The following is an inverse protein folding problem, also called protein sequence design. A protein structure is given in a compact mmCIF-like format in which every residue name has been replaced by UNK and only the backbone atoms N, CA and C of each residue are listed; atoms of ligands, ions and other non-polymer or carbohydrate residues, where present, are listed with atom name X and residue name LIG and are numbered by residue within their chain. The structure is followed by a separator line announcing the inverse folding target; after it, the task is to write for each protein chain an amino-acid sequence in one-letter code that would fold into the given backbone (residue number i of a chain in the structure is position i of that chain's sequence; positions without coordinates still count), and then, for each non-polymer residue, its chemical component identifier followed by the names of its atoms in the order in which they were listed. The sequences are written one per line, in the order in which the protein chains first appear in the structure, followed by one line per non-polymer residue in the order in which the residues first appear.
data_IF_928053330518
#
_entry.id   IF_928053330518
#
_cell.length_a   1.000
_cell.length_b   1.000
_cell.length_c   1.000
_cell.angle_alpha   90.00
_cell.angle_beta   90.00
_cell.angle_gamma   90.00
#
_symmetry.space_group_name_H-M   'P 1'
#
loop_
_entity.id
_entity.type
_entity.pdbx_description
1 polymer ?
#
# COMPACT_ATOMS: atom_id res chain seq x y z
N UNK A 1 -39.57 -37.54 -1.73
CA UNK A 1 -38.43 -37.20 -1.56
C UNK A 1 -37.23 -36.49 -2.36
N UNK A 2 -37.74 -36.18 -3.66
CA UNK A 2 -36.95 -35.31 -4.16
C UNK A 2 -36.99 -34.44 -4.43
N UNK A 3 -37.66 -33.44 -3.69
CA UNK A 3 -38.16 -32.14 -3.54
C UNK A 3 -37.49 -31.04 -2.44
N UNK A 4 -37.21 -32.15 -2.28
CA UNK A 4 -35.50 -31.20 -0.83
C UNK A 4 -34.66 -31.19 -1.03
N UNK A 5 -34.19 -32.54 -2.11
CA UNK A 5 -32.73 -32.81 -3.10
C UNK A 5 -32.29 -31.66 -4.02
N UNK A 6 -33.47 -31.83 -4.73
CA UNK A 6 -33.68 -30.60 -5.77
C UNK A 6 -33.96 -29.04 -5.57
N UNK A 7 -34.33 -28.96 -4.27
CA UNK A 7 -33.77 -27.86 -3.41
C UNK A 7 -32.74 -27.03 -3.11
N UNK A 8 -31.85 -28.37 -2.17
CA UNK A 8 -30.46 -28.20 -1.64
C UNK A 8 -29.66 -28.19 -2.50
N UNK A 9 -29.56 -28.70 -3.78
CA UNK A 9 -28.45 -28.53 -5.16
C UNK A 9 -28.93 -27.30 -5.46
N UNK A 10 -29.85 -26.72 -5.69
CA UNK A 10 -30.21 -25.41 -6.98
C UNK A 10 -29.65 -24.31 -5.03
N UNK A 11 -29.60 -24.68 -3.81
CA UNK A 11 -29.29 -23.57 -2.72
C UNK A 11 -27.63 -23.88 -2.81
N UNK A 12 -27.22 -25.58 -3.06
CA UNK A 12 -25.51 -25.20 -2.49
C UNK A 12 -24.81 -24.41 -4.53
N UNK A 13 -25.61 -24.58 -5.46
CA UNK A 13 -24.90 -23.96 -6.63
C UNK A 13 -24.96 -22.32 -6.35
N UNK A 14 -26.00 -21.73 -5.78
CA UNK A 14 -26.37 -19.77 -6.04
C UNK A 14 -25.03 -19.95 -5.07
N UNK A 15 -25.43 -20.23 -3.64
CA UNK A 15 -23.81 -20.42 -2.85
C UNK A 15 -22.71 -20.12 -3.69
N UNK A 16 -22.41 -21.02 -4.23
CA UNK A 16 -21.10 -21.30 -5.08
C UNK A 16 -20.93 -20.16 -6.36
N UNK A 17 -21.77 -19.81 -7.09
CA UNK A 17 -21.55 -18.71 -7.62
C UNK A 17 -21.71 -17.30 -6.73
N UNK A 18 -22.12 -17.10 -5.65
CA UNK A 18 -21.91 -16.11 -5.32
C UNK A 18 -21.25 -15.99 -4.38
N UNK A 19 -20.13 -17.01 -4.06
CA UNK A 19 -18.40 -17.61 -3.67
C UNK A 19 -17.89 -16.49 -4.37
N UNK A 20 -18.04 -17.12 -5.79
CA UNK A 20 -17.04 -16.92 -6.99
C UNK A 20 -17.16 -15.49 -7.44
N UNK A 21 -18.74 -14.79 -7.27
CA UNK A 21 -18.38 -13.24 -7.31
C UNK A 21 -17.96 -12.48 -6.20
N UNK A 22 -18.27 -13.01 -4.88
CA UNK A 22 -17.62 -12.59 -4.03
C UNK A 22 -15.85 -12.81 -4.02
N UNK A 23 -15.79 -13.44 -4.76
CA UNK A 23 -13.33 -13.77 -5.04
C UNK A 23 -13.54 -12.66 -5.32
N UNK A 24 -14.37 -12.72 -6.86
CA UNK A 24 -14.00 -11.60 -8.07
C UNK A 24 -13.75 -10.60 -7.61
N UNK A 25 -14.84 -9.72 -6.36
CA UNK A 25 -14.56 -8.13 -6.04
C UNK A 25 -13.69 -8.37 -4.89
N UNK A 26 -13.76 -9.05 -4.19
CA UNK A 26 -12.33 -8.62 -3.33
C UNK A 26 -11.27 -9.02 -3.81
N UNK A 27 -10.47 -9.61 -4.39
CA UNK A 27 -9.45 -9.11 -5.53
C UNK A 27 -9.55 -7.96 -6.56
N UNK A 28 -10.48 -7.63 -6.77
CA UNK A 28 -10.42 -5.94 -7.14
C UNK A 28 -10.23 -4.74 -6.17
N UNK A 29 -10.70 -5.19 -5.39
CA UNK A 29 -10.89 -4.44 -4.07
C UNK A 29 -9.10 -4.01 -3.36
N UNK A 30 -8.40 -5.32 -3.17
CA UNK A 30 -7.56 -5.61 -2.89
C UNK A 30 -6.48 -4.92 -4.19
N UNK A 31 -6.67 -4.95 -5.23
CA UNK A 31 -5.82 -3.94 -6.10
C UNK A 31 -5.96 -2.43 -5.90
N UNK A 32 -7.03 -2.21 -5.54
CA UNK A 32 -7.26 -0.87 -5.17
C UNK A 32 -6.50 -0.19 -3.94
N UNK A 33 -6.62 -1.33 -3.03
CA UNK A 33 -5.87 -1.05 -1.69
C UNK A 33 -4.47 -1.19 -1.94
N UNK A 34 -3.98 -2.01 -2.51
CA UNK A 34 -2.34 -1.95 -3.17
C UNK A 34 -1.97 -0.49 -3.59
N UNK A 35 -2.67 -0.16 -4.41
CA UNK A 35 -2.65 1.26 -5.01
C UNK A 35 -2.50 2.32 -4.16
N UNK A 36 -3.64 2.41 -3.07
CA UNK A 36 -3.34 3.28 -2.03
C UNK A 36 -2.76 3.39 -1.26
N UNK A 37 -2.27 2.43 -0.64
CA UNK A 37 -0.85 1.78 -0.23
C UNK A 37 0.23 2.44 -0.43
N UNK A 38 0.65 2.03 -1.92
CA UNK A 38 1.85 3.07 -3.01
C UNK A 38 1.76 4.44 -2.66
N UNK A 39 0.35 4.95 -2.90
CA UNK A 39 0.45 6.48 -2.83
C UNK A 39 0.69 6.66 -1.65
N UNK A 40 0.40 6.41 -0.56
CA UNK A 40 0.71 7.06 0.67
C UNK A 40 2.23 7.01 1.07
N UNK A 41 2.70 5.50 0.73
CA UNK A 41 4.39 5.43 0.48
C UNK A 41 4.99 6.89 0.17
N UNK A 42 4.52 7.38 -1.08
CA UNK A 42 5.00 8.20 -1.69
C UNK A 42 4.67 9.35 -0.82
N UNK A 43 3.73 9.39 -0.59
CA UNK A 43 3.46 11.05 -0.13
C UNK A 43 3.79 11.00 1.42
N UNK A 44 4.35 9.96 2.17
CA UNK A 44 5.25 9.98 3.47
C UNK A 44 6.99 10.02 2.94
N UNK A 45 7.59 9.54 1.86
CA UNK A 45 8.75 10.01 1.26
C UNK A 45 8.76 11.46 1.01
N UNK A 46 8.23 12.00 0.10
CA UNK A 46 8.29 13.32 -0.25
C UNK A 46 8.09 14.38 1.08
N UNK A 47 7.24 13.91 2.26
CA UNK A 47 6.96 14.55 3.26
C UNK A 47 8.94 14.57 3.96
N UNK A 48 9.26 13.60 4.33
CA UNK A 48 10.20 12.94 4.65
C UNK A 48 11.41 14.01 3.97
N UNK A 49 11.66 13.93 2.80
CA UNK A 49 12.14 14.65 1.82
C UNK A 49 12.09 16.43 2.72
N UNK A 50 11.21 16.78 2.41
CA UNK A 50 10.50 18.32 2.73
C UNK A 50 11.29 18.61 4.07
N UNK A 51 10.81 18.14 4.77
CA UNK A 51 11.53 18.02 6.45
C UNK A 51 12.90 18.13 6.66
N UNK A 52 13.46 16.72 5.91
CA UNK A 52 15.21 16.76 5.75
C UNK A 52 15.76 17.93 4.89
N UNK A 53 14.89 18.36 3.99
CA UNK A 53 15.03 19.87 3.23
C UNK A 53 15.34 20.99 4.21
N UNK A 54 14.11 21.21 5.15
CA UNK A 54 13.94 22.27 6.25
C UNK A 54 15.23 22.17 7.29
N UNK A 55 15.60 20.91 7.81
CA UNK A 55 16.31 20.91 8.71
C UNK A 55 17.62 21.14 8.16
N UNK A 56 18.13 20.66 6.64
CA UNK A 56 19.49 21.00 6.49
C UNK A 56 19.70 22.21 5.80
N UNK A 57 18.98 22.88 5.19
CA UNK A 57 18.64 24.25 4.34
C UNK A 57 17.74 25.29 4.78
N UNK A 58 16.85 25.05 5.43
CA UNK A 58 16.47 26.47 6.26
C UNK A 58 16.33 26.87 7.35
N UNK A 59 16.52 25.55 8.40
CA UNK A 59 16.75 26.32 9.76
C UNK A 59 17.91 26.93 10.23
N UNK A 60 19.16 26.28 9.77
CA UNK A 60 20.01 27.05 9.83
C UNK A 60 20.18 28.41 9.37
N UNK A 61 19.70 28.59 8.38
CA UNK A 61 19.59 30.05 7.48
C UNK A 61 18.77 30.58 8.84
N UNK A 62 17.53 30.59 9.12
CA UNK A 62 16.82 30.65 9.81
C UNK A 62 17.59 31.31 11.11
N UNK A 63 18.44 30.31 11.99
CA UNK A 63 19.22 30.73 12.91
C UNK A 63 20.19 31.98 12.81
N UNK A 64 21.13 32.03 11.72
CA UNK A 64 21.66 32.95 11.31
C UNK A 64 21.08 34.19 11.32
N UNK A 65 20.03 33.84 10.82
CA UNK A 65 19.48 35.84 10.20
C UNK A 65 18.89 36.14 12.18
N UNK A 66 18.33 35.35 13.31
CA UNK A 66 18.17 35.26 14.32
C UNK A 66 19.43 35.60 14.97
N UNK A 67 20.64 35.52 15.12
CA UNK A 67 21.72 35.79 15.85
C UNK A 67 22.30 36.93 14.62
N UNK A 68 21.79 37.36 13.62
CA UNK A 68 21.91 39.18 13.00
C UNK A 68 21.09 39.96 13.83
N UNK A 69 19.73 39.45 14.45
CA UNK A 69 19.15 40.28 14.83
C UNK A 69 18.26 40.92 13.48
N UNK A 70 18.21 39.90 12.60
CA UNK A 70 17.49 40.36 11.41
C UNK A 70 16.24 39.44 11.02
N UNK A 71 15.28 39.61 11.74
CA UNK A 71 14.27 38.39 11.69
C UNK A 71 12.84 38.30 11.78
N UNK A 72 12.07 37.70 11.90
CA UNK A 72 10.52 37.98 12.74
C UNK A 72 10.44 36.82 13.51
N UNK A 73 9.71 37.31 14.62
CA UNK A 73 9.40 36.81 15.90
C UNK A 73 8.80 35.39 15.80
N UNK A 74 8.68 34.70 15.19
CA UNK A 74 7.84 33.38 14.54
C UNK A 74 8.65 32.08 14.74
N UNK A 75 8.50 31.74 16.20
CA UNK A 75 8.71 30.29 15.86
C UNK A 75 8.40 29.15 14.51
N UNK A 76 9.83 28.85 14.17
CA UNK A 76 9.06 27.42 13.44
C UNK A 76 9.06 26.59 13.73
N UNK A 77 8.42 25.32 14.14
CA UNK A 77 8.03 24.44 14.46
C UNK A 77 7.19 23.49 13.63
N UNK A 78 7.77 22.28 13.41
CA UNK A 78 7.30 21.36 12.30
C UNK A 78 6.79 20.11 13.29
N UNK A 79 6.08 19.38 13.19
CA UNK A 79 5.63 17.93 13.51
C UNK A 79 5.85 16.79 12.99
N UNK A 80 7.10 16.08 13.18
CA UNK A 80 7.24 14.77 13.10
C UNK A 80 5.83 13.97 12.34
N UNK A 81 6.03 13.35 11.64
CA UNK A 81 4.94 11.62 11.19
C UNK A 81 6.21 10.99 10.69
N UNK A 82 6.09 10.15 12.48
CA UNK A 82 7.04 8.54 12.77
C UNK A 82 6.01 7.63 12.16
N UNK A 83 4.74 7.70 11.07
CA UNK A 83 4.53 6.57 10.79
C UNK A 83 4.72 6.25 8.99
N UNK A 84 5.74 4.85 9.22
CA UNK A 84 5.04 4.15 7.70
C UNK A 84 4.12 3.67 7.27
N UNK A 85 3.52 3.39 6.40
CA UNK A 85 2.23 2.72 5.51
C UNK A 85 2.44 1.03 6.21
N UNK A 86 1.20 0.75 6.89
CA UNK A 86 1.52 -0.73 7.06
C UNK A 86 1.51 -1.84 6.05
N UNK A 87 2.35 -2.41 5.57
CA UNK A 87 2.37 -3.03 4.66
C UNK A 87 0.97 -4.64 4.84
N UNK A 88 0.51 -4.66 3.39
CA UNK A 88 -0.95 -5.81 3.68
C UNK A 88 0.20 -6.83 3.77
N UNK A 89 -0.40 -7.61 4.73
CA UNK A 89 -0.01 -9.16 5.06
C UNK A 89 -1.26 -9.98 4.67
N UNK A 90 -1.22 -10.40 3.24
CA UNK A 90 -2.34 -10.91 2.98
C UNK A 90 -1.94 -12.39 1.81
N UNK A 91 -1.73 -13.24 2.60
CA UNK A 91 -0.74 -14.16 1.63
C UNK A 91 -2.45 -15.28 0.82
N UNK A 92 -3.45 -15.22 1.30
CA UNK A 92 -4.50 -15.67 0.80
C UNK A 92 -4.74 -14.75 -0.52
N UNK A 93 -4.61 -12.59 -0.47
CA UNK A 93 -4.48 -12.37 -1.74
C UNK A 93 -3.44 -11.93 -2.65
N UNK A 94 -1.97 -13.10 -2.88
CA UNK A 94 -1.37 -13.62 -3.84
C UNK A 94 -2.24 -14.64 -4.76
N UNK A 95 -2.44 -14.32 -5.81
CA UNK A 95 -3.28 -15.22 -7.04
C UNK A 95 -1.94 -16.33 -6.92
N UNK A 96 -2.30 -17.25 -7.49
CA UNK A 96 -1.40 -18.55 -7.76
C UNK A 96 -0.35 -18.17 -8.37
N UNK A 97 1.13 -18.21 -7.68
CA UNK A 97 2.43 -18.39 -8.40
C UNK A 97 2.37 -19.07 -9.72
N UNK A 98 2.61 -18.41 -11.10
CA UNK A 98 2.50 -18.76 -12.39
C UNK A 98 3.94 -19.37 -12.19
N UNK A 99 4.24 -20.81 -11.71
CA UNK A 99 5.11 -21.11 -12.22
C UNK A 99 5.26 -21.94 -13.09
N UNK A 100 5.62 -21.34 -14.40
CA UNK A 100 6.58 -21.69 -15.44
C UNK A 100 6.45 -20.66 -16.65
N UNK A 101 8.08 -20.10 -16.54
CA UNK A 101 9.06 -19.11 -17.55
C UNK A 101 10.47 -19.61 -16.93
N UNK A 102 11.15 -20.81 -16.98
CA UNK A 102 12.29 -21.36 -17.14
C UNK A 102 12.67 -22.30 -18.29
N UNK A 103 12.35 -22.22 -19.59
CA UNK A 103 12.74 -22.65 -20.54
C UNK A 103 13.95 -22.47 -20.82
N UNK A 104 15.14 -23.47 -20.64
CA UNK A 104 16.32 -23.65 -21.56
C UNK A 104 16.66 -22.88 -22.12
N UNK A 105 18.21 -22.92 -21.34
CA UNK A 105 19.38 -22.91 -21.94
C UNK A 105 21.31 -22.71 -21.41
N UNK A 106 21.72 -24.01 -21.03
CA UNK A 106 23.03 -23.66 -21.02
C UNK A 106 23.66 -25.18 -20.96
N UNK A 107 24.39 -25.39 -22.48
CA UNK A 107 25.50 -26.66 -22.10
C UNK A 107 26.30 -26.69 -20.82
N UNK A 108 26.34 -28.17 -20.50
CA UNK A 108 26.96 -28.52 -19.57
C UNK A 108 28.41 -28.35 -20.66
N UNK A 109 29.37 -27.90 -19.96
CA UNK A 109 31.16 -27.87 -20.41
C UNK A 109 31.31 -28.52 -19.49
#
# INVERSE_FOLDING_TARGET
MGWTEESLAENAREIAELGKELHKRVGRFIDHFANVGNRLGSAVRAFNDATGSLERSLLPQARRFTDLKVGSDKELSITNIEQAPRELQAPEAKGPEDKEHVRSNGSLN
#
